data_IF_154623065367
#
_entry.id   IF_154623065367
#
_cell.length_a   1.000
_cell.length_b   1.000
_cell.length_c   1.000
_cell.angle_alpha   90.00
_cell.angle_beta   90.00
_cell.angle_gamma   90.00
#
_symmetry.space_group_name_H-M   'P 1'
#
loop_
_entity.id
_entity.type
_entity.pdbx_description
1 polymer ?
#
# COMPACT_ATOMS: atom_id res chain seq x y z
N UNK A 1 14.11 -33.47 -3.45
CA UNK A 1 13.90 -32.46 -5.01
C UNK A 1 12.91 -31.45 -4.54
N UNK A 2 13.75 -30.43 -4.44
CA UNK A 2 13.53 -28.92 -3.62
C UNK A 2 12.49 -28.05 -4.84
N UNK A 3 11.51 -28.10 -4.40
CA UNK A 3 10.38 -27.32 -5.08
C UNK A 3 10.35 -25.97 -4.78
N UNK A 4 11.10 -25.26 -6.30
CA UNK A 4 11.34 -23.98 -6.05
C UNK A 4 10.18 -23.46 -5.90
N UNK A 5 9.34 -22.61 -5.37
CA UNK A 5 8.26 -21.86 -4.90
C UNK A 5 8.92 -20.57 -5.64
N UNK A 6 8.40 -20.51 -7.25
CA UNK A 6 8.51 -19.08 -7.52
C UNK A 6 7.07 -18.40 -7.30
N UNK A 7 7.59 -17.45 -6.24
CA UNK A 7 6.88 -16.37 -6.04
C UNK A 7 6.59 -15.57 -7.22
N UNK A 8 5.32 -15.27 -7.58
CA UNK A 8 5.07 -14.59 -8.06
C UNK A 8 4.67 -13.19 -7.29
N UNK A 9 5.97 -12.35 -7.93
CA UNK A 9 6.26 -10.80 -6.96
C UNK A 9 4.65 -10.28 -7.74
N UNK A 10 3.79 -10.15 -6.62
CA UNK A 10 2.84 -9.22 -6.96
C UNK A 10 3.28 -7.85 -6.52
N UNK A 11 4.41 -7.01 -7.27
CA UNK A 11 4.22 -5.99 -6.88
C UNK A 11 3.12 -4.72 -6.83
N UNK A 12 2.48 -4.86 -5.77
CA UNK A 12 1.69 -4.11 -5.53
C UNK A 12 2.18 -2.93 -6.05
N UNK A 13 2.33 -2.00 -7.23
CA UNK A 13 2.22 -0.54 -7.40
C UNK A 13 1.24 -0.02 -7.08
N UNK A 14 1.14 0.61 -5.64
CA UNK A 14 0.22 1.33 -5.65
C UNK A 14 0.77 3.07 -5.77
N UNK A 15 0.51 3.28 -7.36
CA UNK A 15 0.72 4.27 -7.81
C UNK A 15 0.56 5.37 -6.84
N UNK A 16 1.54 6.20 -6.16
CA UNK A 16 1.69 7.57 -5.98
C UNK A 16 1.75 8.31 -7.23
N UNK A 17 1.10 8.66 -7.64
CA UNK A 17 0.80 9.54 -8.67
C UNK A 17 0.59 11.07 -8.22
N UNK A 18 0.35 11.60 -7.25
CA UNK A 18 0.64 13.00 -7.38
C UNK A 18 1.27 13.62 -8.13
N UNK A 19 1.05 14.32 -9.50
CA UNK A 19 1.27 15.18 -10.18
C UNK A 19 1.20 16.68 -9.90
N UNK A 20 1.47 17.44 -9.15
CA UNK A 20 1.41 18.94 -8.86
C UNK A 20 1.28 19.52 -10.20
N UNK A 21 0.26 19.80 -11.01
CA UNK A 21 0.50 20.89 -12.21
C UNK A 21 0.46 21.91 -12.10
N UNK A 22 1.30 22.74 -12.31
CA UNK A 22 1.29 23.95 -11.85
C UNK A 22 2.05 24.51 -13.96
N UNK A 23 0.65 25.09 -14.46
CA UNK A 23 1.02 26.00 -15.85
C UNK A 23 2.03 27.20 -15.56
N UNK A 24 2.82 27.45 -16.63
CA UNK A 24 3.71 28.51 -16.44
C UNK A 24 3.18 29.56 -17.12
N UNK A 25 2.39 30.62 -16.49
CA UNK A 25 2.36 32.08 -17.06
C UNK A 25 3.60 33.20 -17.19
N UNK A 26 3.29 33.70 -18.46
CA UNK A 26 3.97 34.69 -19.47
C UNK A 26 4.12 35.76 -17.95
N UNK A 27 5.98 35.66 -18.62
CA UNK A 27 6.28 37.43 -18.73
C UNK A 27 5.41 38.34 -18.17
N UNK A 28 5.65 39.76 -17.92
CA UNK A 28 6.11 40.69 -18.17
C UNK A 28 6.76 41.62 -16.90
N UNK A 29 7.95 42.27 -17.18
CA UNK A 29 8.93 42.82 -16.64
C UNK A 29 8.30 44.43 -16.80
N UNK A 30 8.15 44.92 -15.07
CA UNK A 30 8.84 46.62 -14.99
C UNK A 30 8.78 47.11 -13.55
N UNK A 31 10.23 47.36 -13.37
CA UNK A 31 10.90 47.86 -12.10
C UNK A 31 9.89 48.68 -11.12
N UNK A 32 10.21 49.14 -9.89
CA UNK A 32 10.60 50.29 -9.67
C UNK A 32 10.83 49.42 -7.56
N UNK A 33 11.76 49.68 -7.07
CA UNK A 33 11.81 49.69 -5.85
C UNK A 33 11.50 50.49 -4.78
N UNK A 34 10.72 49.56 -3.96
CA UNK A 34 10.50 50.93 -2.80
C UNK A 34 10.51 50.00 -1.62
N UNK A 35 11.06 49.76 -0.33
CA UNK A 35 11.42 49.55 0.59
C UNK A 35 10.62 50.04 1.85
N UNK A 36 9.42 48.55 2.23
CA UNK A 36 8.60 49.26 3.18
C UNK A 36 8.94 47.97 4.22
N UNK A 37 9.04 47.69 5.38
CA UNK A 37 9.02 46.54 7.04
C UNK A 37 7.56 46.25 6.71
N UNK A 38 7.70 44.53 6.46
CA UNK A 38 5.94 44.10 6.58
C UNK A 38 5.99 42.95 7.66
N UNK A 39 6.18 43.51 9.04
CA UNK A 39 5.73 41.94 10.05
C UNK A 39 5.41 41.35 9.18
N UNK A 40 6.03 39.93 9.59
CA UNK A 40 5.62 38.76 9.14
C UNK A 40 4.70 38.25 10.49
N UNK A 41 3.47 38.08 9.96
CA UNK A 41 2.59 37.19 11.26
C UNK A 41 2.61 36.20 10.37
N UNK A 42 3.52 35.08 11.29
CA UNK A 42 3.67 33.45 11.40
C UNK A 42 1.71 33.49 11.58
N UNK A 43 1.15 33.01 10.75
CA UNK A 43 0.06 32.82 11.03
C UNK A 43 -0.29 30.93 11.56
N UNK A 44 -0.90 31.32 12.87
CA UNK A 44 -0.97 29.82 13.53
C UNK A 44 -1.94 28.74 12.68
N UNK A 45 -0.99 28.55 11.60
CA UNK A 45 -1.94 27.32 11.57
C UNK A 45 -2.87 26.82 12.39
N UNK A 46 -4.14 27.03 13.20
CA UNK A 46 -4.86 25.60 14.04
C UNK A 46 -4.28 24.32 13.07
N UNK A 47 -3.56 23.56 13.67
CA UNK A 47 -3.78 22.09 12.90
C UNK A 47 -4.38 21.35 13.20
N UNK A 48 -5.66 21.38 12.88
CA UNK A 48 -7.18 20.40 12.59
C UNK A 48 -6.39 18.82 12.39
N UNK A 49 -6.30 18.27 13.65
CA UNK A 49 -5.79 17.38 13.75
C UNK A 49 -6.73 16.13 13.80
N UNK A 50 -6.54 15.37 11.93
CA UNK A 50 -7.53 14.68 11.09
C UNK A 50 -8.40 13.40 11.52
N UNK A 51 -7.10 12.90 12.26
CA UNK A 51 -7.05 11.73 13.12
C UNK A 51 -8.12 11.48 14.33
N UNK A 52 -8.72 12.77 14.71
CA UNK A 52 -9.94 12.81 15.73
C UNK A 52 -11.50 12.22 15.28
N UNK A 53 -11.57 12.69 13.92
CA UNK A 53 -12.77 12.77 12.92
C UNK A 53 -12.88 11.38 12.30
N UNK A 54 -11.60 10.63 12.40
CA UNK A 54 -11.73 9.28 12.15
C UNK A 54 -11.97 8.09 12.38
N UNK A 55 -11.26 8.41 13.95
CA UNK A 55 -11.38 7.33 15.44
C UNK A 55 -11.97 8.11 16.52
N UNK A 56 -12.86 7.30 16.99
CA UNK A 56 -14.28 7.58 17.70
C UNK A 56 -13.88 6.64 19.24
N UNK A 57 -13.74 7.21 19.76
CA UNK A 57 -13.12 6.88 21.25
C UNK A 57 -13.96 6.01 21.70
N UNK A 58 -13.84 5.00 22.12
CA UNK A 58 -15.03 3.41 22.47
C UNK A 58 -14.32 2.21 22.59
N UNK A 59 -14.79 1.49 23.03
CA UNK A 59 -14.68 0.34 22.24
C UNK A 59 -15.78 -0.14 21.08
N UNK A 60 -15.37 -1.05 20.38
CA UNK A 60 -15.78 -1.33 19.12
C UNK A 60 -15.52 -2.52 18.92
N UNK A 61 -16.05 -3.09 17.57
CA UNK A 61 -15.60 -4.11 16.63
C UNK A 61 -14.71 -4.31 15.83
N UNK A 62 -13.38 -4.50 15.36
CA UNK A 62 -12.83 -4.87 14.11
C UNK A 62 -12.68 -6.09 13.00
N UNK A 63 -13.16 -5.80 12.05
CA UNK A 63 -12.66 -6.80 10.66
C UNK A 63 -11.38 -6.72 10.06
N UNK A 64 -10.39 -8.05 11.01
CA UNK A 64 -8.94 -7.87 10.23
C UNK A 64 -9.50 -8.34 8.84
N UNK A 65 -8.81 -7.77 7.88
CA UNK A 65 -9.02 -8.01 6.72
C UNK A 65 -7.75 -8.22 5.69
N UNK A 66 -7.18 -9.76 4.77
CA UNK A 66 -6.21 -9.19 4.27
C UNK A 66 -6.88 -9.18 2.51
N UNK A 67 -5.78 -9.03 1.81
CA UNK A 67 -5.86 -9.42 0.12
C UNK A 67 -6.30 -10.55 -0.18
N UNK A 68 -7.44 -10.84 -1.24
CA UNK A 68 -7.49 -11.87 -1.69
C UNK A 68 -8.47 -12.10 -2.82
N UNK A 69 -8.70 -13.17 -3.35
CA UNK A 69 -9.85 -13.88 -4.28
C UNK A 69 -11.25 -14.45 -3.53
N UNK A 70 -12.35 -14.21 -4.19
CA UNK A 70 -13.33 -15.34 -3.39
C UNK A 70 -12.87 -16.56 -3.70
N UNK A 71 -13.09 -17.96 -3.21
CA UNK A 71 -12.62 -19.34 -3.28
C UNK A 71 -13.40 -19.67 -5.01
N UNK A 72 -13.89 -19.50 -5.46
CA UNK A 72 -14.46 -19.75 -6.95
C UNK A 72 -13.43 -19.47 -7.79
N UNK A 73 -13.11 -17.77 -7.91
CA UNK A 73 -12.33 -17.17 -8.70
C UNK A 73 -10.52 -17.28 -8.58
N UNK A 74 -10.30 -17.50 -6.89
CA UNK A 74 -9.06 -18.27 -6.64
C UNK A 74 -8.82 -19.62 -7.55
N UNK A 75 -10.21 -20.37 -7.27
CA UNK A 75 -9.50 -21.93 -7.94
C UNK A 75 -9.67 -21.65 -9.42
N UNK A 76 -9.92 -20.82 -9.71
CA UNK A 76 -10.06 -20.60 -11.17
C UNK A 76 -8.69 -20.45 -11.97
N UNK A 77 -8.46 -19.60 -11.53
CA UNK A 77 -6.96 -18.48 -11.79
C UNK A 77 -5.92 -19.61 -11.54
N UNK A 78 -6.23 -20.31 -10.57
CA UNK A 78 -5.15 -21.62 -9.93
C UNK A 78 -5.18 -22.46 -10.87
N UNK A 79 -6.15 -22.94 -11.28
CA UNK A 79 -6.52 -23.95 -12.26
C UNK A 79 -5.59 -23.90 -13.49
N UNK A 80 -6.23 -22.81 -14.43
CA UNK A 80 -5.45 -22.29 -15.42
C UNK A 80 -3.73 -21.81 -15.18
N UNK A 81 -3.38 -21.55 -14.33
CA UNK A 81 -2.03 -21.14 -13.81
C UNK A 81 -1.51 -22.64 -14.17
N UNK A 82 -2.06 -23.89 -13.19
CA UNK A 82 -1.18 -25.05 -13.30
C UNK A 82 -1.24 -25.69 -14.44
N UNK A 83 -2.43 -25.37 -14.97
CA UNK A 83 -2.75 -25.62 -16.42
C UNK A 83 -1.35 -25.35 -17.64
N UNK A 84 -0.80 -24.12 -17.44
CA UNK A 84 -0.18 -23.29 -18.33
C UNK A 84 1.59 -23.94 -17.70
N UNK A 85 1.57 -23.98 -16.45
CA UNK A 85 2.83 -24.35 -15.74
C UNK A 85 3.01 -25.73 -16.37
N UNK A 86 1.96 -26.73 -16.01
CA UNK A 86 2.40 -27.81 -16.50
C UNK A 86 2.93 -28.10 -18.04
N UNK A 87 2.17 -27.10 -18.81
CA UNK A 87 2.71 -27.08 -20.07
C UNK A 87 3.96 -26.50 -20.63
N UNK A 88 4.12 -25.25 -19.70
CA UNK A 88 5.47 -24.73 -20.09
C UNK A 88 6.57 -25.30 -19.20
N UNK A 89 6.35 -26.58 -18.47
CA UNK A 89 7.78 -27.85 -18.15
C UNK A 89 8.62 -28.25 -19.22
N UNK A 90 7.58 -28.60 -20.06
CA UNK A 90 8.05 -29.56 -21.07
C UNK A 90 8.59 -28.19 -22.31
N UNK A 91 8.29 -27.21 -22.17
CA UNK A 91 8.29 -26.32 -23.33
C UNK A 91 9.53 -25.07 -23.39
N UNK A 92 10.23 -25.49 -22.41
CA UNK A 92 10.98 -24.43 -21.54
C UNK A 92 11.63 -23.86 -22.54
N UNK A 93 12.60 -24.42 -23.04
CA UNK A 93 13.64 -23.52 -24.73
C UNK A 93 12.92 -22.38 -25.04
N UNK A 94 11.62 -23.06 -25.51
CA UNK A 94 10.96 -22.09 -26.47
C UNK A 94 10.56 -21.03 -25.73
N UNK A 95 9.13 -21.34 -24.21
CA UNK A 95 10.00 -19.73 -23.40
C UNK A 95 10.73 -19.25 -23.27
N UNK A 96 11.64 -19.73 -23.19
CA UNK A 96 13.08 -18.76 -22.86
C UNK A 96 13.40 -17.79 -23.80
N UNK A 97 12.98 -18.31 -25.01
CA UNK A 97 13.51 -17.91 -25.96
C UNK A 97 12.14 -16.80 -26.63
N UNK A 98 11.28 -17.19 -26.51
CA UNK A 98 9.82 -16.38 -26.40
C UNK A 98 9.68 -14.93 -25.43
N UNK A 99 9.95 -15.63 -24.39
CA UNK A 99 10.20 -14.34 -23.22
C UNK A 99 11.22 -13.11 -23.39
N UNK A 100 12.65 -13.14 -23.86
CA UNK A 100 13.63 -13.09 -24.64
C UNK A 100 13.15 -11.79 -25.92
N UNK A 101 11.86 -12.35 -26.43
CA UNK A 101 11.25 -11.43 -27.70
C UNK A 101 10.64 -10.17 -26.75
N UNK A 102 10.29 -9.92 -25.54
CA UNK A 102 9.12 -9.57 -25.14
C UNK A 102 10.08 -8.04 -24.64
N UNK A 103 9.77 -6.85 -25.28
CA UNK A 103 10.13 -5.32 -24.31
C UNK A 103 10.12 -5.45 -23.19
N UNK A 104 10.61 -4.77 -22.33
CA UNK A 104 10.95 -4.68 -20.89
C UNK A 104 9.54 -3.22 -20.87
N UNK A 105 8.16 -3.60 -19.38
CA UNK A 105 7.54 -2.86 -19.80
C UNK A 105 6.06 -3.56 -20.46
N UNK A 106 6.60 -4.25 -21.93
CA UNK A 106 5.52 -5.12 -22.45
C UNK A 106 4.81 -5.96 -22.32
N UNK A 107 3.44 -6.62 -21.91
CA UNK A 107 2.30 -7.33 -21.32
C UNK A 107 3.07 -8.55 -22.08
N UNK A 108 3.48 -10.13 -21.68
CA UNK A 108 3.49 -10.92 -22.57
C UNK A 108 2.79 -11.56 -23.77
N UNK A 109 2.45 -11.28 -25.04
CA UNK A 109 1.06 -11.23 -25.55
C UNK A 109 1.06 -13.20 -25.42
N UNK A 110 -0.25 -13.51 -25.74
CA UNK A 110 -0.51 -14.81 -25.45
C UNK A 110 0.00 -15.56 -26.72
N UNK A 111 0.40 -16.84 -26.59
CA UNK A 111 0.62 -18.04 -27.27
C UNK A 111 -0.15 -19.05 -26.95
N UNK A 112 -0.39 -20.24 -28.30
CA UNK A 112 -1.16 -21.36 -27.72
C UNK A 112 -0.14 -22.26 -27.34
N UNK A 113 1.60 -22.05 -27.30
CA UNK A 113 2.39 -22.62 -26.56
C UNK A 113 2.26 -23.00 -24.65
N UNK A 114 1.32 -21.79 -24.25
CA UNK A 114 0.94 -21.92 -23.17
C UNK A 114 0.03 -23.32 -22.91
N UNK A 115 -0.34 -23.49 -23.86
CA UNK A 115 -1.37 -24.74 -23.49
C UNK A 115 -2.78 -24.47 -22.82
N UNK A 116 -3.49 -23.03 -22.78
CA UNK A 116 -4.38 -22.53 -22.04
C UNK A 116 -5.05 -21.83 -23.43
N UNK A 117 -6.48 -21.69 -23.15
CA UNK A 117 -6.69 -20.65 -24.53
C UNK A 117 -6.67 -19.25 -24.12
N UNK A 118 -6.81 -18.53 -25.25
CA UNK A 118 -7.02 -16.80 -25.06
C UNK A 118 -7.52 -16.37 -23.97
N UNK A 119 -8.79 -16.88 -23.55
CA UNK A 119 -10.00 -16.36 -22.86
C UNK A 119 -9.18 -16.72 -21.76
N UNK A 120 -8.52 -18.23 -21.06
CA UNK A 120 -8.04 -18.32 -19.87
C UNK A 120 -6.76 -18.01 -19.73
N UNK A 121 -6.27 -16.94 -20.99
CA UNK A 121 -5.15 -16.22 -20.76
C UNK A 121 -5.66 -14.89 -20.24
N UNK A 122 -6.79 -14.39 -20.98
CA UNK A 122 -7.14 -13.15 -20.37
C UNK A 122 -7.48 -12.96 -19.13
N UNK A 123 -7.95 -14.30 -18.42
CA UNK A 123 -8.21 -14.69 -17.18
C UNK A 123 -7.15 -14.60 -16.27
N UNK A 124 -6.21 -14.58 -16.22
CA UNK A 124 -4.59 -14.47 -15.30
C UNK A 124 -4.29 -12.80 -15.47
N UNK A 125 -4.28 -12.49 -16.86
CA UNK A 125 -3.63 -11.28 -16.82
C UNK A 125 -4.70 -10.23 -16.27
N UNK A 126 -6.04 -10.30 -16.04
CA UNK A 126 -6.82 -9.17 -15.61
C UNK A 126 -7.52 -10.00 -14.37
N UNK A 127 -6.37 -11.22 -13.96
CA UNK A 127 -6.57 -11.58 -12.51
C UNK A 127 -6.41 -10.18 -10.87
N UNK A 128 -5.76 -8.96 -11.12
CA UNK A 128 -6.15 -7.97 -10.09
C UNK A 128 -7.32 -7.86 -10.06
N UNK A 129 -8.43 -7.54 -11.20
CA UNK A 129 -9.71 -7.53 -11.19
C UNK A 129 -10.45 -8.15 -9.91
N UNK A 130 -10.42 -9.82 -9.78
CA UNK A 130 -10.74 -10.37 -8.90
C UNK A 130 -10.58 -9.92 -7.49
N UNK A 131 -9.44 -8.91 -7.18
CA UNK A 131 -8.92 -9.20 -5.86
C UNK A 131 -9.63 -8.30 -5.37
N UNK A 132 -10.08 -8.12 -3.69
CA UNK A 132 -10.66 -7.80 -2.51
C UNK A 132 -10.24 -7.66 -1.42
N UNK A 133 -10.91 -6.93 -0.49
CA UNK A 133 -10.25 -7.25 0.97
C UNK A 133 -11.36 -8.20 0.96
N UNK A 134 -10.71 -9.42 1.61
CA UNK A 134 -11.69 -10.59 2.36
C UNK A 134 -11.72 -10.55 3.75
N UNK A 135 -12.08 -10.72 4.66
CA UNK A 135 -11.96 -10.93 6.15
C UNK A 135 -11.34 -12.41 6.56
N UNK A 136 -10.62 -11.64 7.58
CA UNK A 136 -9.36 -12.77 7.82
C UNK A 136 -9.79 -13.35 9.16
N UNK A 137 -10.24 -12.35 9.94
CA UNK A 137 -10.69 -12.70 11.58
C UNK A 137 -11.52 -11.28 11.79
N UNK A 138 -11.42 -10.93 13.32
CA UNK A 138 -12.16 -9.94 14.41
C UNK A 138 -11.45 -9.80 15.37
N UNK A 139 -11.69 -8.64 15.91
CA UNK A 139 -10.59 -8.43 17.11
C UNK A 139 -12.10 -7.44 17.40
N UNK A 140 -11.59 -6.76 19.25
CA UNK A 140 -12.16 -5.43 19.79
C UNK A 140 -11.10 -4.81 19.19
N UNK A 141 -11.67 -3.46 19.33
CA UNK A 141 -10.88 -2.36 19.21
C UNK A 141 -11.46 -1.33 20.30
N UNK A 142 -10.27 -1.04 21.18
CA UNK A 142 -10.24 0.12 21.97
C UNK A 142 -9.32 1.14 21.81
N UNK A 143 -10.19 2.42 21.22
CA UNK A 143 -10.17 3.84 21.46
C UNK A 143 -9.98 4.89 22.75
N UNK A 144 -8.74 5.32 22.23
CA UNK A 144 -9.01 6.33 24.41
C UNK A 144 -7.96 7.26 23.73
N UNK A 145 -8.84 8.70 24.55
CA UNK A 145 -8.59 10.16 23.75
C UNK A 145 -7.77 10.63 25.64
N UNK A 146 -6.44 10.16 25.74
CA UNK A 146 -5.64 11.23 27.04
C UNK A 146 -5.25 12.32 26.49
N UNK A 147 -4.82 13.59 26.99
CA UNK A 147 -4.92 14.93 26.53
C UNK A 147 -4.38 15.01 25.07
N UNK A 148 -3.17 14.69 25.22
CA UNK A 148 -2.28 15.17 23.82
C UNK A 148 -1.87 13.24 22.88
N UNK A 149 -2.70 12.84 23.56
CA UNK A 149 -2.11 11.09 22.94
C UNK A 149 -3.59 10.31 22.40
N UNK A 150 -3.46 10.17 21.55
CA UNK A 150 -5.05 9.58 21.14
C UNK A 150 -4.34 7.50 20.85
N UNK A 151 -5.12 6.55 21.20
CA UNK A 151 -4.56 5.00 21.27
C UNK A 151 -5.87 4.65 20.59
N UNK A 152 -5.08 3.62 19.94
CA UNK A 152 -6.11 2.16 19.12
C UNK A 152 -5.33 1.01 19.50
N UNK A 153 -5.74 -0.15 20.23
CA UNK A 153 -5.93 -1.25 20.64
C UNK A 153 -6.67 -2.29 20.24
N UNK A 154 -5.69 -3.01 19.44
CA UNK A 154 -6.38 -4.35 18.57
C UNK A 154 -5.98 -5.51 19.19
N UNK A 155 -6.53 -5.83 20.06
CA UNK A 155 -5.85 -7.48 20.54
C UNK A 155 -5.49 -8.47 19.91
N UNK A 156 -5.94 -8.77 19.03
CA UNK A 156 -5.93 -9.67 18.20
C UNK A 156 -5.58 -9.74 16.90
N UNK A 157 -4.99 -8.33 16.31
CA UNK A 157 -4.47 -8.19 15.50
C UNK A 157 -2.89 -8.52 15.31
N UNK A 158 -2.41 -8.83 14.37
CA UNK A 158 -0.86 -9.33 14.33
C UNK A 158 -0.14 -8.39 14.35
N UNK A 159 -0.40 -6.92 13.93
CA UNK A 159 0.35 -5.79 12.85
C UNK A 159 -0.19 -4.44 13.25
N UNK A 160 -1.51 -4.47 13.38
CA UNK A 160 -1.75 -3.17 13.78
C UNK A 160 -2.40 -3.51 15.55
N UNK A 161 -1.80 -3.79 16.38
CA UNK A 161 -1.81 -4.11 18.03
C UNK A 161 -2.15 -2.47 18.61
N UNK A 162 -0.89 -1.62 18.49
CA UNK A 162 -1.21 -0.58 19.42
C UNK A 162 -0.49 0.27 18.62
N UNK A 163 -1.20 1.66 18.33
CA UNK A 163 -1.22 2.73 17.47
C UNK A 163 -1.08 4.21 18.64
N UNK A 164 -0.27 4.73 19.20
CA UNK A 164 -0.49 6.09 19.76
C UNK A 164 0.05 6.97 18.81
N UNK A 165 -1.19 7.76 18.86
CA UNK A 165 -1.06 9.20 17.50
C UNK A 165 -1.00 10.34 18.37
N UNK A 166 0.37 10.85 18.36
CA UNK A 166 0.81 12.23 19.14
C UNK A 166 0.07 13.34 19.18
N UNK A 167 -1.24 14.04 19.41
CA UNK A 167 -1.88 14.83 18.53
C UNK A 167 -1.52 16.35 19.03
N UNK A 168 -0.25 16.80 19.17
CA UNK A 168 0.94 17.49 19.19
C UNK A 168 1.85 17.90 18.02
N UNK A 169 2.20 16.66 17.80
CA UNK A 169 3.50 16.66 17.11
C UNK A 169 3.11 15.65 15.47
N UNK A 170 1.40 15.47 15.43
CA UNK A 170 1.22 14.62 14.31
C UNK A 170 1.57 13.35 13.96
N UNK A 171 2.36 12.50 14.56
CA UNK A 171 3.22 11.58 14.69
C UNK A 171 2.41 10.54 15.08
N UNK A 172 3.05 9.36 14.67
CA UNK A 172 2.27 7.84 15.21
C UNK A 172 2.98 7.06 15.60
N UNK A 173 3.08 6.58 16.77
CA UNK A 173 3.95 5.47 17.65
C UNK A 173 3.47 4.22 17.03
N UNK A 174 3.98 3.41 16.29
CA UNK A 174 3.93 1.76 16.37
C UNK A 174 5.14 1.00 16.91
N UNK A 175 4.73 -0.33 16.82
CA UNK A 175 5.76 -1.20 16.85
C UNK A 175 7.24 -1.49 16.06
N UNK A 176 6.62 -0.60 14.69
CA UNK A 176 7.68 -0.68 13.82
C UNK A 176 8.75 0.90 13.93
N UNK A 177 8.37 1.93 14.66
CA UNK A 177 9.00 3.40 14.86
C UNK A 177 7.73 4.14 14.65
N UNK A 178 8.26 5.70 14.57
CA UNK A 178 7.62 6.50 15.00
C UNK A 178 7.52 7.30 13.64
N UNK A 179 6.28 7.38 13.50
CA UNK A 179 5.97 7.99 11.63
C UNK A 179 5.59 9.25 11.63
N UNK A 180 5.88 9.76 10.54
CA UNK A 180 5.48 11.13 10.36
C UNK A 180 4.32 11.40 9.63
N UNK A 181 3.77 12.29 9.33
CA UNK A 181 2.23 12.78 8.74
C UNK A 181 2.89 13.17 7.42
N UNK A 182 2.62 12.73 6.45
CA UNK A 182 2.35 12.67 4.79
C UNK A 182 1.46 13.35 4.33
N UNK A 183 0.38 13.55 4.95
CA UNK A 183 -0.93 14.25 4.42
C UNK A 183 -2.14 13.30 4.04
N UNK A 184 -3.24 14.32 3.33
CA UNK A 184 -4.52 13.34 2.97
C UNK A 184 -3.77 12.18 2.06
N UNK A 185 -4.60 11.23 2.08
CA UNK A 185 -5.16 10.11 0.90
C UNK A 185 -6.81 10.57 0.19
N UNK A 186 -6.40 11.16 -1.24
CA UNK A 186 -7.80 10.97 -2.06
C UNK A 186 -8.17 10.06 -2.34
N UNK A 187 -9.39 9.77 -2.34
CA UNK A 187 -10.11 8.46 -3.06
C UNK A 187 -10.43 8.29 -4.76
N UNK A 188 -9.99 7.43 -5.34
CA UNK A 188 -9.88 7.12 -6.45
C UNK A 188 -10.28 5.72 -6.68
N UNK A 189 -10.97 5.94 -8.26
CA UNK A 189 -11.09 4.29 -9.05
C UNK A 189 -9.93 3.54 -8.93
N UNK A 190 -8.76 4.04 -8.57
CA UNK A 190 -7.93 3.27 -8.99
C UNK A 190 -7.43 2.39 -7.72
N UNK A 191 -8.01 2.43 -6.61
CA UNK A 191 -8.07 1.93 -5.42
C UNK A 191 -8.89 0.16 -5.24
N UNK A 192 -9.01 -0.36 -6.20
CA UNK A 192 -9.62 -1.00 -6.76
C UNK A 192 -10.06 -2.04 -5.56
N UNK A 193 -8.95 -2.59 -4.71
CA UNK A 193 -8.88 -3.71 -3.67
C UNK A 193 -9.41 -2.86 -2.68
N UNK A 194 -9.36 -2.22 -2.20
CA UNK A 194 -9.71 -1.69 -0.61
C UNK A 194 -11.19 -0.92 -1.47
N UNK A 195 -11.84 -0.51 -2.00
CA UNK A 195 -12.61 -0.01 -2.76
C UNK A 195 -12.19 1.92 -2.37
N UNK A 196 -13.08 2.78 -2.98
CA UNK A 196 -12.88 4.43 -2.77
C UNK A 196 -13.05 4.46 -1.14
N UNK A 197 -11.72 5.32 -0.92
CA UNK A 197 -11.36 5.89 0.80
C UNK A 197 -10.81 7.16 0.77
N UNK A 198 -11.19 7.61 1.56
CA UNK A 198 -10.09 9.02 1.68
C UNK A 198 -9.81 9.11 3.06
N UNK A 199 -8.37 9.93 3.56
CA UNK A 199 -7.71 9.90 4.72
C UNK A 199 -7.04 10.18 5.00
N UNK A 200 -5.97 10.18 6.28
CA UNK A 200 -4.53 10.29 6.48
C UNK A 200 -3.19 9.73 6.50
N UNK A 201 -2.31 9.82 6.09
CA UNK A 201 -1.22 9.23 6.09
C UNK A 201 -0.19 9.37 6.98
N UNK A 202 0.69 8.87 7.25
CA UNK A 202 1.91 8.51 8.26
C UNK A 202 2.83 8.02 7.28
N UNK A 203 4.35 8.20 7.49
CA UNK A 203 5.01 7.24 7.11
C UNK A 203 6.40 7.55 8.25
N UNK A 204 7.48 6.57 8.17
CA UNK A 204 8.83 6.47 8.33
C UNK A 204 9.51 5.62 7.02
N UNK A 205 10.61 6.22 6.55
CA UNK A 205 11.23 5.60 5.50
C UNK A 205 12.66 5.51 5.87
N UNK A 206 13.63 4.66 5.92
CA UNK A 206 15.05 4.69 6.15
C UNK A 206 15.45 3.83 4.84
N UNK A 207 16.28 4.78 4.47
CA UNK A 207 17.01 3.98 3.03
C UNK A 207 15.98 4.43 1.77
N UNK A 208 16.86 3.60 1.11
CA UNK A 208 15.95 3.52 -0.23
C UNK A 208 14.82 2.49 -0.95
N UNK A 209 14.50 1.92 -0.07
CA UNK A 209 13.32 0.62 -0.45
C UNK A 209 12.59 0.43 -1.40
N UNK A 210 12.46 1.56 -1.72
CA UNK A 210 11.20 1.51 -3.28
C UNK A 210 11.92 1.49 -4.60
N UNK A 211 13.24 1.76 -4.33
CA UNK A 211 14.05 1.62 -5.71
C UNK A 211 14.99 0.48 -6.01
N UNK A 212 14.45 -0.70 -5.23
CA UNK A 212 15.27 -2.40 -5.11
C UNK A 212 14.61 -2.27 -6.03
N UNK A 213 15.39 -3.24 -7.27
CA UNK A 213 14.82 -3.76 -8.51
C UNK A 213 15.36 -5.58 -7.91
N UNK A 214 16.91 -5.64 -7.11
CA UNK A 214 17.02 -7.21 -6.54
C UNK A 214 17.32 -7.22 -5.32
N UNK A 215 17.12 -7.41 -4.50
CA UNK A 215 17.21 -7.85 -3.14
C UNK A 215 18.93 -8.71 -3.07
N UNK A 216 19.25 -9.66 -4.05
CA UNK A 216 19.85 -10.16 -3.99
C UNK A 216 21.51 -8.99 -4.14
N UNK A 217 21.12 -8.39 -4.60
CA UNK A 217 22.50 -6.76 -5.38
C UNK A 217 22.37 -6.11 -4.31
N UNK A 218 21.72 -6.38 -3.18
CA UNK A 218 21.67 -5.29 -1.76
C UNK A 218 23.00 -5.87 -1.34
N UNK A 219 23.73 -5.18 -0.84
CA UNK A 219 24.94 -5.44 0.08
C UNK A 219 24.35 -6.09 1.51
N UNK A 220 24.43 -7.19 2.31
CA UNK A 220 24.20 -8.17 3.51
C UNK A 220 24.06 -7.07 4.77
N UNK A 221 24.89 -5.66 4.53
CA UNK A 221 25.36 -5.06 5.67
C UNK A 221 23.78 -3.74 5.93
N UNK A 222 23.16 -4.01 4.45
CA UNK A 222 22.33 -2.64 4.54
C UNK A 222 21.40 -2.93 5.53
N UNK A 223 20.47 -1.87 5.72
CA UNK A 223 19.35 -1.61 6.64
C UNK A 223 18.22 -0.70 6.07
N UNK A 224 17.21 -1.27 5.46
CA UNK A 224 16.27 -0.14 4.83
C UNK A 224 14.92 -0.59 5.32
N UNK A 225 14.13 0.30 5.93
CA UNK A 225 12.83 -0.03 6.49
C UNK A 225 11.97 0.67 5.82
N UNK A 226 10.61 0.56 5.91
CA UNK A 226 9.39 1.39 5.24
C UNK A 226 8.19 1.16 6.11
N UNK A 227 7.45 1.67 7.09
CA UNK A 227 6.27 1.79 7.64
C UNK A 227 6.03 2.95 7.56
N UNK A 228 4.57 2.58 6.69
CA UNK A 228 2.81 3.22 6.13
C UNK A 228 2.33 2.98 6.82
N UNK A 229 1.16 4.02 7.56
CA UNK A 229 0.30 3.88 8.26
C UNK A 229 -0.93 4.56 7.21
N UNK A 230 -1.90 4.21 7.13
CA UNK A 230 -3.42 4.81 6.65
C UNK A 230 -4.24 4.69 7.76
N UNK A 231 -4.91 5.62 8.15
CA UNK A 231 -6.54 5.91 8.53
C UNK A 231 -7.69 6.90 8.11
N UNK A 232 -8.63 6.38 7.19
CA UNK A 232 -9.51 6.83 6.33
C UNK A 232 -10.91 6.34 6.81
N UNK A 233 -11.80 6.35 5.53
CA UNK A 233 -12.88 6.26 5.68
C UNK A 233 -13.62 5.52 4.53
N UNK A 234 -14.30 4.15 4.16
CA UNK A 234 -14.88 3.93 3.09
C UNK A 234 -15.79 4.85 2.65
N UNK A 235 -15.99 4.91 1.30
CA UNK A 235 -16.74 6.00 0.92
C UNK A 235 -18.29 4.68 0.69
N UNK A 236 -18.43 3.79 0.48
CA UNK A 236 -19.22 3.02 0.69
C UNK A 236 -19.89 2.94 1.63
N UNK A 237 -19.60 2.65 2.98
CA UNK A 237 -19.98 2.49 4.02
C UNK A 237 -19.86 3.26 5.53
N UNK A 238 -19.02 4.29 5.36
CA UNK A 238 -18.55 5.61 6.46
C UNK A 238 -17.59 4.54 7.24
N UNK A 239 -16.96 3.77 7.24
CA UNK A 239 -16.70 2.51 8.19
C UNK A 239 -14.99 3.04 8.17
N UNK A 240 -14.26 2.65 9.41
CA UNK A 240 -13.08 3.33 9.20
C UNK A 240 -12.12 2.39 8.35
N UNK A 241 -11.26 2.87 7.73
CA UNK A 241 -10.14 2.03 7.76
C UNK A 241 -8.91 1.80 8.32
N UNK A 242 -8.55 0.97 8.68
CA UNK A 242 -6.81 1.83 9.55
C UNK A 242 -5.86 0.64 8.61
N UNK A 243 -5.29 0.91 7.69
CA UNK A 243 -3.75 0.20 6.88
C UNK A 243 -2.61 0.51 7.01
N UNK A 244 -2.11 -0.63 7.89
CA UNK A 244 -0.26 -0.67 7.70
C UNK A 244 0.44 -1.80 6.72
N UNK A 245 1.12 -0.67 6.58
CA UNK A 245 2.26 -1.51 5.60
C UNK A 245 3.84 -1.27 6.34
N UNK A 246 4.09 -2.56 6.46
CA UNK A 246 5.86 -2.32 6.87
C UNK A 246 6.58 -3.66 5.67
N UNK A 247 8.07 -2.74 5.84
CA UNK A 247 8.94 -3.70 5.25
C UNK A 247 10.18 -3.12 5.92
N UNK A 248 11.03 -4.12 5.84
CA UNK A 248 12.34 -3.71 6.40
C UNK A 248 13.36 -5.04 5.63
N UNK A 249 14.61 -4.54 5.43
CA UNK A 249 15.14 -5.36 4.82
C UNK A 249 16.48 -4.92 5.35
N UNK A 250 17.09 -6.32 6.89
CA UNK A 250 18.29 -5.93 7.46
C UNK A 250 19.18 -7.72 7.49
N UNK A 251 20.34 -7.50 7.49
CA UNK A 251 21.30 -8.96 7.48
C UNK A 251 20.89 -9.59 6.02
N UNK A 252 20.08 -8.83 5.09
CA UNK A 252 19.71 -9.56 3.92
C UNK A 252 19.00 -11.00 3.86
N UNK A 253 17.68 -10.29 4.75
CA UNK A 253 16.78 -10.89 5.23
C UNK A 253 15.68 -9.71 4.29
N UNK A 254 14.71 -10.10 3.80
CA UNK A 254 13.18 -8.92 3.58
C UNK A 254 11.95 -9.53 4.75
N UNK A 255 11.59 -8.97 5.29
CA UNK A 255 10.29 -9.19 6.44
C UNK A 255 9.50 -8.06 5.65
N UNK A 256 7.99 -8.26 5.94
CA UNK A 256 7.34 -7.91 5.64
C UNK A 256 6.25 -8.08 6.25
N UNK A 257 5.02 -6.89 6.61
CA UNK A 257 3.71 -7.66 7.21
C UNK A 257 2.97 -6.20 6.60
N UNK A 258 1.68 -6.59 5.98
CA UNK A 258 0.58 -5.97 5.54
C UNK A 258 -0.78 -6.28 6.56
N UNK A 259 -1.62 -5.16 6.57
CA UNK A 259 -2.71 -5.59 7.20
C UNK A 259 -4.00 -4.34 7.19
N UNK A 260 -5.05 -4.62 7.24
CA UNK A 260 -6.03 -4.43 7.20
C UNK A 260 -7.01 -4.16 7.93
N UNK A 261 -7.79 -2.81 8.32
CA UNK A 261 -8.65 -3.15 10.04
C UNK A 261 -9.49 -2.74 9.76
N UNK A 262 -10.82 -2.99 9.91
CA UNK A 262 -12.07 -1.98 9.62
C UNK A 262 -12.80 -2.34 10.57
N UNK A 263 -13.34 -1.01 10.99
CA UNK A 263 -13.77 -0.64 12.56
C UNK A 263 -15.13 0.05 12.07
N UNK A 264 -16.62 -0.82 12.71
CA UNK A 264 -17.53 -0.18 12.26
C UNK A 264 -18.38 1.00 13.23
#
# INVERSE_FOLDING_TARGET
MKQAIILLFFSLFIVSGCTSSTKPAEETKKAAAETSAKTEKTQEQTTELPVLELLQEGLSTGEIMEVGMDPQSAYKVMEITNKMQANLQDKREWFLEYAAQIKEGQGMPYHPNFGITEEEYEIILNSDDYMRLMKKGETSVLITNEENELTLAADQSEVIKNLTFNLKSNTVQTEYGELAYKGKVEASDNQKVTGKWSGESWELSEGDINNIEDIKTIDENTHMKLVKLHVGKLEETGYTLVYLEYREIKDGENIGAVEFLIIK
#
